data_IF_180904026285
#
_entry.id   IF_180904026285
#
_cell.length_a   1.000
_cell.length_b   1.000
_cell.length_c   1.000
_cell.angle_alpha   90.00
_cell.angle_beta   90.00
_cell.angle_gamma   90.00
#
_symmetry.space_group_name_H-M   'P 1'
#
loop_
_entity.id
_entity.type
_entity.pdbx_description
1 polymer ?
#
# COMPACT_ATOMS: atom_id res chain seq x y z
N UNK A 1 29.73 -39.56 -26.00
CA UNK A 1 28.87 -39.42 -25.55
C UNK A 1 28.06 -38.43 -23.91
N UNK A 2 27.14 -37.91 -24.72
CA UNK A 2 26.17 -36.48 -24.08
C UNK A 2 25.94 -36.91 -22.87
N UNK A 3 26.56 -36.45 -21.51
CA UNK A 3 25.42 -36.63 -20.41
C UNK A 3 24.71 -34.72 -20.47
N UNK A 4 23.65 -34.88 -20.10
CA UNK A 4 22.56 -33.89 -20.17
C UNK A 4 22.12 -33.85 -18.78
N UNK A 5 21.81 -32.73 -18.19
CA UNK A 5 21.16 -32.08 -17.79
C UNK A 5 20.85 -32.29 -16.20
N UNK A 6 21.25 -31.13 -15.29
CA UNK A 6 20.76 -31.15 -13.77
C UNK A 6 20.48 -28.97 -14.29
N UNK A 7 19.34 -28.88 -14.59
CA UNK A 7 18.75 -27.27 -14.66
C UNK A 7 17.23 -27.55 -14.77
N UNK A 8 16.98 -27.51 -12.99
CA UNK A 8 15.54 -27.57 -12.50
C UNK A 8 15.63 -26.30 -11.85
N UNK A 9 14.89 -25.42 -11.58
CA UNK A 9 14.20 -24.55 -10.73
C UNK A 9 14.98 -22.74 -10.58
N UNK A 10 14.83 -22.21 -12.09
CA UNK A 10 14.96 -20.92 -12.09
C UNK A 10 13.27 -20.36 -13.40
N UNK A 11 12.70 -21.34 -13.67
CA UNK A 11 11.96 -21.09 -14.93
C UNK A 11 10.51 -20.14 -14.30
N UNK A 12 9.99 -20.37 -13.26
CA UNK A 12 8.78 -20.22 -13.42
C UNK A 12 8.62 -19.10 -12.68
N UNK A 13 9.18 -18.08 -12.44
CA UNK A 13 9.13 -16.66 -12.08
C UNK A 13 9.47 -15.77 -13.02
N UNK A 14 10.59 -16.37 -14.19
CA UNK A 14 10.96 -15.28 -15.42
C UNK A 14 10.16 -15.76 -16.41
N UNK A 15 8.80 -16.69 -16.83
CA UNK A 15 8.17 -17.04 -17.65
C UNK A 15 7.00 -16.12 -17.39
N UNK A 16 6.60 -16.27 -16.20
CA UNK A 16 5.30 -15.06 -15.64
C UNK A 16 5.54 -13.86 -15.89
N UNK A 17 6.66 -12.85 -15.33
CA UNK A 17 6.96 -11.44 -15.60
C UNK A 17 7.21 -11.66 -17.21
N UNK A 18 7.48 -12.32 -17.96
CA UNK A 18 7.96 -12.19 -19.19
C UNK A 18 6.60 -12.29 -20.37
N UNK A 19 5.58 -13.06 -19.83
CA UNK A 19 4.11 -13.22 -20.59
C UNK A 19 3.38 -11.69 -20.07
N UNK A 20 3.45 -11.18 -19.43
CA UNK A 20 2.71 -9.48 -18.41
C UNK A 20 3.43 -8.43 -19.52
N UNK A 21 4.74 -8.81 -19.95
CA UNK A 21 5.41 -7.35 -20.48
C UNK A 21 4.97 -7.96 -22.45
N UNK A 22 4.49 -8.69 -22.62
CA UNK A 22 4.35 -9.21 -23.97
C UNK A 22 3.89 -7.65 -24.40
N UNK A 23 3.65 -7.30 -25.70
CA UNK A 23 3.74 -6.28 -26.20
C UNK A 23 1.82 -6.28 -26.62
N UNK A 24 1.45 -7.75 -26.60
CA UNK A 24 0.23 -8.12 -26.70
C UNK A 24 -0.37 -7.76 -25.16
N UNK A 25 -0.06 -7.85 -23.78
CA UNK A 25 -0.59 -7.42 -23.04
C UNK A 25 -1.38 -5.91 -23.01
N UNK A 26 0.50 -5.10 -23.38
CA UNK A 26 0.06 -4.16 -22.92
C UNK A 26 -0.63 -3.48 -24.08
N UNK A 27 -1.21 -4.16 -25.03
CA UNK A 27 -2.30 -3.82 -25.97
C UNK A 27 -3.52 -3.80 -25.68
N UNK A 28 -3.85 -5.13 -25.13
CA UNK A 28 -4.88 -5.13 -24.76
C UNK A 28 -5.43 -4.21 -23.30
N UNK A 29 -4.16 -3.61 -22.54
CA UNK A 29 -4.20 -2.83 -21.42
C UNK A 29 -4.55 -1.65 -21.93
N UNK A 30 -4.39 -1.70 -23.26
CA UNK A 30 -4.69 0.23 -23.53
C UNK A 30 -6.06 0.49 -24.35
N UNK A 31 -6.53 -1.43 -24.74
CA UNK A 31 -8.21 -1.11 -24.88
C UNK A 31 -8.83 -0.99 -23.96
N UNK A 32 -8.53 -1.56 -22.84
CA UNK A 32 -9.42 -1.59 -21.67
C UNK A 32 -9.20 0.40 -20.85
N UNK A 33 -8.18 0.35 -20.79
CA UNK A 33 -7.34 2.02 -20.28
C UNK A 33 -8.63 2.54 -21.08
N UNK A 34 -8.85 2.92 -22.43
CA UNK A 34 -9.42 3.46 -23.20
C UNK A 34 -11.15 3.52 -22.92
N UNK A 35 -11.35 2.48 -22.29
CA UNK A 35 -12.98 2.36 -22.19
C UNK A 35 -12.83 3.60 -20.63
N UNK A 36 -12.21 3.75 -19.78
CA UNK A 36 -12.10 4.39 -18.67
C UNK A 36 -11.77 3.05 -17.38
N UNK A 37 -11.35 2.64 -17.37
CA UNK A 37 -11.56 1.49 -16.11
C UNK A 37 -10.42 1.86 -15.56
N UNK A 38 -10.09 1.91 -14.42
CA UNK A 38 -9.27 2.51 -13.56
C UNK A 38 -8.33 1.23 -13.19
N UNK A 39 -8.49 0.40 -13.30
CA UNK A 39 -7.61 -0.59 -12.49
C UNK A 39 -6.66 -1.02 -14.02
N UNK A 40 -7.15 -0.84 -15.03
CA UNK A 40 -6.45 -1.28 -16.34
C UNK A 40 -5.84 0.10 -16.46
N UNK A 41 -6.04 1.20 -16.55
CA UNK A 41 -5.27 2.56 -16.25
C UNK A 41 -3.82 2.56 -15.02
N UNK A 42 -4.09 1.88 -14.47
CA UNK A 42 -3.17 1.45 -13.40
C UNK A 42 -1.64 0.33 -13.92
N UNK A 43 -2.54 -0.31 -13.98
CA UNK A 43 -2.16 -1.99 -14.87
C UNK A 43 -1.10 -1.11 -15.98
N UNK A 44 -1.48 -0.50 -16.87
CA UNK A 44 -1.20 0.07 -17.89
C UNK A 44 0.20 0.77 -17.94
N UNK A 45 -0.50 1.64 -16.69
CA UNK A 45 0.52 2.90 -16.22
C UNK A 45 1.77 2.59 -15.52
N UNK A 46 1.93 1.40 -14.64
CA UNK A 46 2.78 -0.08 -14.25
C UNK A 46 3.75 -0.46 -14.68
N UNK A 47 3.40 -0.64 -16.19
CA UNK A 47 3.75 -1.73 -17.23
C UNK A 47 4.47 -0.51 -18.18
N UNK A 48 4.15 0.39 -18.18
CA UNK A 48 4.90 1.14 -18.81
C UNK A 48 6.26 1.73 -18.16
N UNK A 49 6.02 1.77 -17.00
CA UNK A 49 7.19 2.21 -15.80
C UNK A 49 8.04 0.68 -16.28
N UNK A 50 7.58 -0.11 -16.19
CA UNK A 50 8.44 -1.69 -15.52
C UNK A 50 9.06 -2.52 -17.02
N UNK A 51 8.83 -1.32 -18.04
CA UNK A 51 9.07 -1.96 -19.27
C UNK A 51 11.02 -2.27 -19.95
N UNK A 52 11.47 -1.12 -19.41
CA UNK A 52 12.56 -0.90 -19.66
C UNK A 52 13.19 -0.17 -20.70
N UNK A 53 11.82 0.73 -21.11
CA UNK A 53 11.70 1.47 -22.76
C UNK A 53 11.38 3.23 -21.70
N UNK A 54 12.75 3.90 -21.81
CA UNK A 54 12.64 4.87 -21.41
C UNK A 54 11.44 5.98 -21.86
N UNK A 55 10.59 6.10 -23.24
CA UNK A 55 10.36 6.50 -23.96
C UNK A 55 9.26 6.50 -23.66
N UNK A 56 8.19 5.11 -22.86
CA UNK A 56 6.86 5.14 -22.07
C UNK A 56 6.89 5.58 -20.76
N UNK A 57 8.03 5.84 -20.10
CA UNK A 57 7.94 6.28 -18.61
C UNK A 57 6.96 7.74 -18.84
N UNK A 58 7.35 8.26 -19.49
CA UNK A 58 6.23 9.52 -19.18
C UNK A 58 4.72 9.47 -19.16
N UNK A 59 4.65 8.58 -20.56
CA UNK A 59 2.61 8.12 -20.53
C UNK A 59 2.48 7.05 -19.41
N UNK A 60 3.19 6.37 -19.07
CA UNK A 60 3.20 5.66 -17.22
C UNK A 60 2.77 6.31 -16.17
N UNK A 61 3.30 7.45 -16.18
CA UNK A 61 3.34 8.20 -15.09
C UNK A 61 2.31 8.67 -15.82
N UNK A 62 1.76 9.53 -16.51
CA UNK A 62 0.45 10.46 -16.67
C UNK A 62 -0.50 9.32 -16.35
N UNK A 63 -0.65 8.21 -16.71
CA UNK A 63 -1.55 7.30 -16.27
C UNK A 63 -1.87 7.09 -14.73
N UNK A 64 -0.53 6.46 -14.60
CA UNK A 64 -0.58 6.46 -12.85
C UNK A 64 -1.89 8.35 -12.19
N UNK A 65 -0.74 9.01 -12.88
CA UNK A 65 -1.54 10.38 -11.88
C UNK A 65 -3.03 10.59 -12.50
N UNK A 66 -3.54 9.95 -13.73
CA UNK A 66 -5.18 10.05 -14.00
C UNK A 66 -6.06 9.13 -12.72
N UNK A 67 -5.49 8.06 -13.07
CA UNK A 67 -6.01 6.84 -12.37
C UNK A 67 -5.90 7.24 -10.47
N UNK A 68 -4.73 8.07 -10.12
CA UNK A 68 -4.48 8.49 -8.79
C UNK A 68 -5.77 9.85 -8.49
N UNK A 69 -5.67 11.05 -9.44
CA UNK A 69 -6.70 11.82 -9.36
C UNK A 69 -7.96 11.36 -9.75
N UNK A 70 -8.31 10.09 -10.41
CA UNK A 70 -9.86 9.47 -10.03
C UNK A 70 -10.32 9.27 -8.87
N UNK A 71 -9.34 8.70 -8.42
CA UNK A 71 -9.54 8.35 -7.01
C UNK A 71 -9.10 6.81 -6.54
N UNK A 72 -8.37 6.43 -7.48
CA UNK A 72 -8.16 4.65 -7.70
C UNK A 72 -6.86 4.63 -6.30
N UNK A 73 -7.10 4.08 -5.57
CA UNK A 73 -6.30 3.64 -4.54
C UNK A 73 -4.51 3.76 -4.49
N UNK A 74 -4.67 2.25 -5.84
CA UNK A 74 -3.56 1.44 -5.89
C UNK A 74 -2.93 2.35 -6.65
N UNK A 75 -3.03 3.74 -7.73
CA UNK A 75 -2.31 4.91 -8.22
C UNK A 75 -1.73 5.63 -7.19
N UNK A 76 -2.40 5.48 -6.33
CA UNK A 76 -2.23 7.01 -5.49
C UNK A 76 -1.27 6.19 -4.60
N UNK A 77 -1.05 5.24 -4.29
CA UNK A 77 -0.25 4.43 -2.85
C UNK A 77 1.01 4.15 -3.92
N UNK A 78 1.14 4.23 -5.47
CA UNK A 78 2.12 4.17 -6.11
C UNK A 78 3.13 5.25 -6.45
N UNK A 79 2.26 6.46 -6.65
CA UNK A 79 2.99 7.79 -6.10
C UNK A 79 3.45 8.22 -5.22
N UNK A 80 2.56 7.91 -3.92
CA UNK A 80 3.57 7.94 -2.60
C UNK A 80 4.80 7.56 -2.50
N UNK A 81 4.66 6.55 -3.12
CA UNK A 81 5.99 5.63 -2.71
C UNK A 81 6.85 5.96 -3.42
N UNK A 82 6.70 6.27 -5.19
CA UNK A 82 7.45 6.80 -5.48
C UNK A 82 7.91 8.28 -5.51
N UNK A 83 7.40 9.10 -4.69
CA UNK A 83 7.76 10.24 -4.55
C UNK A 83 8.53 10.14 -2.85
N UNK A 84 7.83 9.28 -2.10
CA UNK A 84 8.93 9.24 -0.80
C UNK A 84 9.96 8.52 -0.60
N UNK A 85 10.04 7.69 -1.59
CA UNK A 85 11.55 6.77 -1.81
C UNK A 85 12.25 8.00 -2.83
N UNK A 86 12.14 8.50 -3.45
CA UNK A 86 12.78 9.28 -4.50
C UNK A 86 13.30 8.71 -6.01
N UNK A 87 12.42 7.79 -6.19
CA UNK A 87 12.69 6.70 -7.47
C UNK A 87 12.98 7.66 -8.73
N UNK A 88 14.24 7.69 -9.01
CA UNK A 88 14.91 8.50 -10.33
C UNK A 88 13.75 9.01 -11.61
N UNK A 89 12.84 8.34 -12.24
CA UNK A 89 12.14 9.05 -13.12
C UNK A 89 11.07 9.92 -12.81
N UNK A 90 10.17 9.85 -11.21
CA UNK A 90 9.45 10.27 -10.48
C UNK A 90 9.45 11.25 -10.00
N UNK A 91 10.56 11.71 -9.55
CA UNK A 91 10.98 13.15 -8.74
C UNK A 91 11.07 14.25 -9.74
N UNK A 92 10.37 14.98 -9.69
CA UNK A 92 10.67 16.16 -10.90
C UNK A 92 12.32 17.11 -9.94
N UNK A 93 13.06 16.45 -9.19
CA UNK A 93 13.84 17.19 -8.49
C UNK A 93 14.73 16.17 -8.63
N UNK A 94 15.44 15.52 -9.75
CA UNK A 94 16.90 14.98 -9.97
C UNK A 94 16.87 13.54 -8.93
N UNK A 95 16.16 12.75 -8.82
CA UNK A 95 16.19 11.38 -7.49
C UNK A 95 16.00 11.81 -6.55
N UNK A 96 15.21 13.34 -6.13
CA UNK A 96 15.30 13.23 -4.40
C UNK A 96 13.74 12.97 -4.01
N UNK A 97 13.99 12.54 -2.94
CA UNK A 97 12.45 12.18 -2.49
C UNK A 97 11.75 13.73 -1.96
N UNK A 98 10.63 13.83 -2.27
CA UNK A 98 9.95 14.78 -2.04
C UNK A 98 8.42 14.52 -1.34
N UNK A 99 8.79 14.73 0.18
CA UNK A 99 7.75 14.64 1.55
C UNK A 99 6.76 15.10 0.81
N UNK A 100 6.13 16.19 0.70
CA UNK A 100 5.37 16.85 0.61
C UNK A 100 4.17 16.36 -0.07
N UNK A 101 4.82 16.00 -1.75
CA UNK A 101 4.15 15.21 -2.92
C UNK A 101 3.57 13.82 -2.62
N UNK A 102 4.81 13.17 -1.61
CA UNK A 102 4.24 11.83 -1.38
C UNK A 102 3.27 11.58 -0.19
N UNK A 103 3.30 12.69 0.52
CA UNK A 103 2.31 12.82 1.62
C UNK A 103 0.52 12.85 0.91
N UNK A 104 0.73 13.89 0.07
CA UNK A 104 -0.80 14.50 -0.85
C UNK A 104 -1.10 13.19 -1.25
N UNK A 105 -0.36 12.22 -1.87
CA UNK A 105 -0.90 11.02 -2.67
C UNK A 105 -1.06 9.87 -1.73
N UNK A 106 -0.34 9.88 -0.49
CA UNK A 106 -0.45 8.44 0.15
C UNK A 106 -1.57 9.20 1.61
N UNK A 107 -1.90 10.15 1.73
CA UNK A 107 -3.53 10.73 2.16
C UNK A 107 -4.61 10.73 1.13
N UNK A 108 -4.29 11.02 -0.10
CA UNK A 108 -5.56 10.96 -0.96
C UNK A 108 -5.59 9.31 -1.14
N UNK A 109 -4.54 8.02 -1.02
CA UNK A 109 -4.82 6.77 -1.31
C UNK A 109 -5.79 6.06 -0.04
N UNK A 110 -4.76 6.71 1.36
CA UNK A 110 -5.88 6.32 2.63
C UNK A 110 -6.90 6.68 2.64
N UNK A 111 -7.73 7.69 2.41
CA UNK A 111 -8.74 8.61 1.85
C UNK A 111 -9.45 7.54 1.05
N UNK A 112 -9.53 6.91 -0.02
CA UNK A 112 -10.08 6.59 -0.91
C UNK A 112 -9.79 4.94 -1.19
N UNK A 113 -9.09 4.32 -0.38
CA UNK A 113 -8.64 2.66 -0.12
C UNK A 113 -10.28 2.25 0.94
N UNK A 114 -10.37 0.83 0.20
CA UNK A 114 -11.33 -0.03 0.91
C UNK A 114 -11.06 -0.85 1.98
N UNK A 115 -11.48 -0.93 2.68
CA UNK A 115 -10.94 -2.15 4.28
C UNK A 115 -9.81 -2.58 3.35
N UNK A 116 -10.60 -3.72 2.60
CA UNK A 116 -10.37 -4.77 2.12
C UNK A 116 -8.67 -5.12 1.35
N UNK A 117 -8.10 -3.73 0.94
CA UNK A 117 -7.16 -3.01 0.28
C UNK A 117 -6.00 -2.56 0.48
N UNK A 118 -4.65 -2.92 0.35
CA UNK A 118 -3.18 -2.89 0.13
C UNK A 118 -3.23 -1.46 1.35
N UNK A 119 -4.29 -0.93 2.15
CA UNK A 119 -4.22 0.33 2.30
C UNK A 119 -3.41 0.26 3.47
N UNK A 120 -3.70 -0.93 4.52
CA UNK A 120 -2.63 -1.17 5.39
C UNK A 120 -1.27 -0.54 5.77
N UNK A 121 -0.52 -0.80 4.54
CA UNK A 121 0.96 0.00 4.38
C UNK A 121 0.74 1.85 4.23
N UNK A 122 -0.45 2.02 3.38
CA UNK A 122 -0.71 3.52 3.40
C UNK A 122 -0.97 4.10 4.72
N UNK A 123 -1.69 3.29 5.80
CA UNK A 123 -2.61 4.00 7.34
C UNK A 123 -1.09 3.77 7.92
N UNK A 124 -0.46 2.55 8.22
CA UNK A 124 0.74 2.37 8.42
C UNK A 124 1.80 3.76 8.63
N UNK A 125 2.34 4.16 6.77
CA UNK A 125 3.03 5.03 6.74
C UNK A 125 2.45 6.27 7.44
N UNK A 126 0.98 6.25 6.89
CA UNK A 126 0.61 8.19 7.10
C UNK A 126 0.90 8.34 8.99
N UNK A 127 0.71 6.68 10.01
CA UNK A 127 0.43 6.81 11.14
C UNK A 127 2.25 6.99 11.68
N UNK A 128 3.16 6.85 10.49
CA UNK A 128 4.40 6.89 10.97
C UNK A 128 4.80 8.07 10.88
N UNK A 129 4.88 8.64 9.48
CA UNK A 129 5.14 10.09 9.44
C UNK A 129 4.50 10.86 10.51
N UNK A 130 3.01 11.09 10.75
CA UNK A 130 2.59 11.95 11.66
C UNK A 130 3.26 11.84 13.15
N UNK A 131 3.62 10.36 13.20
CA UNK A 131 4.01 10.46 14.90
C UNK A 131 5.49 10.78 14.88
N UNK A 132 6.18 10.80 13.88
CA UNK A 132 7.60 11.20 13.21
C UNK A 132 8.08 9.55 13.90
N UNK A 133 8.00 8.54 13.79
CA UNK A 133 8.47 7.63 14.03
C UNK A 133 9.41 7.34 12.26
N UNK A 134 10.59 6.95 12.51
CA UNK A 134 11.44 6.81 11.49
C UNK A 134 10.88 5.57 10.84
N UNK A 135 10.85 6.46 9.35
CA UNK A 135 10.73 5.28 8.31
C UNK A 135 11.69 5.19 7.56
N UNK A 136 12.18 3.99 7.07
CA UNK A 136 13.38 3.70 6.25
C UNK A 136 13.60 4.14 5.28
N UNK A 137 14.85 4.50 4.87
CA UNK A 137 14.92 5.30 3.75
C UNK A 137 14.08 6.15 3.36
N UNK A 138 13.74 7.26 4.42
CA UNK A 138 12.90 8.67 3.57
C UNK A 138 12.94 9.38 4.93
N UNK A 139 13.07 10.21 4.72
CA UNK A 139 13.75 11.85 5.52
C UNK A 139 12.69 12.31 5.92
N UNK A 140 12.04 11.83 6.88
CA UNK A 140 11.40 12.84 8.07
C UNK A 140 11.29 13.80 8.91
N UNK A 141 12.45 13.95 9.02
CA UNK A 141 13.07 14.94 10.17
C UNK A 141 12.65 16.15 10.38
N UNK A 142 12.13 16.79 9.49
CA UNK A 142 11.35 18.20 9.00
C UNK A 142 10.06 18.19 8.97
N UNK A 143 9.15 17.26 9.40
CA UNK A 143 8.01 16.84 9.54
C UNK A 143 7.52 17.02 10.72
N UNK A 144 6.64 17.91 10.90
CA UNK A 144 5.45 18.44 11.77
C UNK A 144 4.90 17.31 12.59
N UNK A 145 5.41 16.74 13.79
CA UNK A 145 4.68 15.59 14.85
C UNK A 145 2.72 15.86 15.24
N UNK A 146 2.35 15.37 14.38
CA UNK A 146 0.37 15.67 14.85
C UNK A 146 0.42 14.23 15.27
N UNK A 147 0.46 13.61 16.85
CA UNK A 147 0.09 12.23 17.53
C UNK A 147 -1.80 12.26 16.96
N UNK A 148 -2.45 13.33 16.96
CA UNK A 148 -3.87 13.29 16.71
C UNK A 148 -4.12 12.89 15.52
N UNK A 149 -3.03 13.07 14.69
CA UNK A 149 -3.90 12.29 13.06
C UNK A 149 -2.90 10.93 12.94
N UNK A 150 -1.74 11.01 13.19
CA UNK A 150 -0.74 9.38 13.65
C UNK A 150 -2.10 8.51 14.49
N UNK A 151 -3.00 8.78 15.75
CA UNK A 151 -3.89 8.05 16.22
C UNK A 151 -4.93 7.41 15.22
N UNK A 152 -5.25 8.56 14.39
CA UNK A 152 -6.71 8.63 13.41
C UNK A 152 -6.24 7.27 12.09
N UNK A 153 -4.78 7.09 11.81
CA UNK A 153 -4.32 6.50 10.53
C UNK A 153 -3.66 5.00 11.39
N UNK A 154 -3.48 4.85 12.85
CA UNK A 154 -3.25 3.58 13.31
C UNK A 154 -4.51 3.21 13.82
N UNK A 155 -5.41 3.81 14.19
CA UNK A 155 -6.57 2.83 14.23
C UNK A 155 -7.50 2.02 13.35
N UNK A 156 -7.34 3.15 12.25
CA UNK A 156 -7.70 2.17 10.50
C UNK A 156 -6.83 1.46 10.03
N UNK A 157 -5.62 1.67 10.54
CA UNK A 157 -4.47 0.10 10.26
C UNK A 157 -4.57 -0.67 11.34
N UNK A 158 -4.83 -0.63 12.56
CA UNK A 158 -5.17 -1.70 13.58
C UNK A 158 -6.55 -2.36 13.44
N UNK A 159 -7.65 -1.84 12.59
CA UNK A 159 -9.29 -2.12 12.48
C UNK A 159 -8.77 -3.74 11.42
N UNK A 160 -7.99 -3.19 10.72
CA UNK A 160 -7.16 -4.21 9.24
C UNK A 160 -6.54 -5.30 9.73
N UNK A 161 -5.55 -5.17 10.21
CA UNK A 161 -4.15 -5.74 10.64
C UNK A 161 -4.15 -5.57 11.91
N UNK A 162 -4.23 -6.48 12.83
CA UNK A 162 -4.31 -6.18 14.30
C UNK A 162 -2.52 -6.10 14.85
N UNK A 163 -1.74 -7.04 14.38
CA UNK A 163 -0.35 -6.60 15.59
C UNK A 163 0.05 -5.58 15.32
N UNK A 164 1.07 -5.31 14.49
CA UNK A 164 1.92 -4.41 14.31
C UNK A 164 1.38 -2.74 14.95
N UNK A 165 0.37 -2.04 14.28
CA UNK A 165 -0.61 -1.05 14.14
C UNK A 165 -1.20 -0.78 15.74
N UNK A 166 -1.35 -1.80 16.18
CA UNK A 166 -2.10 -1.83 17.82
C UNK A 166 -0.82 -1.44 18.66
N UNK A 167 0.37 -1.95 18.65
CA UNK A 167 1.51 -1.79 19.02
C UNK A 167 1.67 -0.37 19.49
N UNK A 168 2.27 -0.03 17.80
CA UNK A 168 2.22 1.58 17.39
C UNK A 168 1.27 2.39 17.70
N UNK A 169 -0.43 2.13 18.15
CA UNK A 169 -1.29 3.04 18.84
C UNK A 169 -0.94 3.06 19.88
N UNK A 170 -0.51 1.93 20.89
CA UNK A 170 -0.50 1.86 22.18
C UNK A 170 0.91 2.39 22.09
N UNK A 171 2.06 2.82 21.97
CA UNK A 171 3.43 3.51 21.66
C UNK A 171 2.97 5.40 21.85
N UNK A 172 1.88 5.94 20.59
CA UNK A 172 1.47 7.13 20.71
C UNK A 172 0.84 7.23 21.42
N UNK A 173 -0.24 5.96 22.41
CA UNK A 173 -1.25 6.74 23.46
C UNK A 173 -0.61 7.06 24.42
N UNK A 174 0.72 6.50 24.66
CA UNK A 174 1.47 6.88 26.00
C UNK A 174 2.15 7.82 25.75
N UNK A 175 2.40 8.36 24.76
CA UNK A 175 3.45 9.56 24.77
C UNK A 175 2.30 11.25 24.57
N UNK A 176 0.84 11.00 24.45
CA UNK A 176 -0.19 11.33 24.59
C UNK A 176 -1.41 11.39 25.44
N UNK A 177 -1.06 10.60 26.59
CA UNK A 177 -2.50 10.53 27.11
C UNK A 177 -3.93 11.51 27.52
N UNK A 178 -3.44 12.71 27.11
CA UNK A 178 -4.85 13.63 26.98
C UNK A 178 -5.88 13.26 25.72
N UNK A 179 -4.51 12.99 24.50
CA UNK A 179 -5.49 12.60 22.93
C UNK A 179 -5.73 11.42 23.32
N UNK A 180 -5.36 10.30 23.91
CA UNK A 180 -5.74 9.06 23.89
C UNK A 180 -6.85 9.37 24.66
N UNK A 181 -6.82 9.79 25.81
CA UNK A 181 -8.66 9.71 26.48
C UNK A 181 -9.48 10.27 25.84
N UNK A 182 -9.52 11.46 24.94
CA UNK A 182 -10.25 12.35 24.18
C UNK A 182 -10.38 11.32 23.22
N UNK A 183 -9.93 10.37 22.86
CA UNK A 183 -9.91 9.42 21.13
C UNK A 183 -10.32 8.16 21.87
N UNK A 184 -10.11 7.75 23.15
CA UNK A 184 -10.85 6.55 23.79
C UNK A 184 -12.44 6.82 24.27
N UNK A 185 -12.44 8.10 24.98
CA UNK A 185 -14.08 9.18 24.73
C UNK A 185 -15.21 8.76 23.63
N UNK A 186 -14.43 8.69 22.58
CA UNK A 186 -15.18 8.48 21.40
C UNK A 186 -14.95 6.82 20.36
N UNK A 187 -14.16 6.05 21.13
CA UNK A 187 -14.47 4.78 20.70
C UNK A 187 -14.74 3.98 21.27
N UNK A 188 -16.21 3.74 21.12
CA UNK A 188 -16.70 2.37 21.80
C UNK A 188 -16.11 1.33 20.95
N UNK A 189 -15.40 0.82 20.90
CA UNK A 189 -14.41 -0.72 20.72
C UNK A 189 -15.88 -1.72 20.51
N UNK A 190 -16.77 -1.03 19.22
CA UNK A 190 -17.35 -2.79 18.89
C UNK A 190 -16.73 -4.04 18.21
N UNK A 191 -15.86 -4.62 19.72
CA UNK A 191 -15.59 -5.33 19.43
C UNK A 191 -16.76 -6.43 18.97
N UNK A 192 -16.54 -7.12 17.17
CA UNK A 192 -17.67 -7.74 17.28
C UNK A 192 -17.57 -9.34 18.27
N UNK A 193 -19.63 -8.76 18.76
CA UNK A 193 -19.76 -10.03 20.04
C UNK A 193 -18.85 -11.19 19.56
N UNK A 194 -17.94 -11.55 20.48
CA UNK A 194 -17.31 -12.85 19.62
C UNK A 194 -18.14 -13.43 20.50
N UNK A 195 -18.81 -14.44 19.87
CA UNK A 195 -19.83 -15.37 20.13
C UNK A 195 -19.01 -16.62 19.66
N UNK A 196 -17.49 -16.59 20.34
CA UNK A 196 -16.94 -17.74 20.46
C UNK A 196 -16.14 -18.31 21.92
N UNK A 197 -16.78 -19.46 22.72
CA UNK A 197 -16.27 -19.61 23.58
C UNK A 197 -14.99 -19.97 23.88
N UNK A 198 -14.40 -19.44 25.12
CA UNK A 198 -13.00 -19.47 25.92
C UNK A 198 -12.06 -20.47 25.23
N UNK A 199 -11.27 -19.73 24.74
CA UNK A 199 -9.66 -20.02 24.57
C UNK A 199 -8.77 -19.46 25.55
N UNK A 200 -8.92 -20.26 26.54
CA UNK A 200 -7.61 -19.63 27.15
C UNK A 200 -5.71 -20.10 27.06
N UNK A 201 -5.10 -19.48 27.13
CA UNK A 201 -3.72 -19.50 26.76
C UNK A 201 -2.83 -19.44 24.91
N UNK A 202 -2.19 -18.44 24.98
CA UNK A 202 -1.37 -18.63 23.81
C UNK A 202 -0.27 -19.26 23.42
N UNK A 203 -0.85 -20.47 22.49
CA UNK A 203 -0.48 -20.99 21.53
C UNK A 203 -1.61 -21.81 20.61
N UNK A 204 -0.88 -21.69 19.35
CA UNK A 204 -1.77 -22.05 18.30
C UNK A 204 -3.30 -22.38 17.47
N UNK A 205 -3.72 -21.42 17.20
CA UNK A 205 -4.65 -21.78 16.13
C UNK A 205 -4.60 -21.79 14.90
N UNK A 206 -4.14 -23.37 14.71
CA UNK A 206 -4.18 -23.27 13.42
C UNK A 206 -5.36 -23.64 12.08
N UNK A 207 -5.71 -22.97 11.70
CA UNK A 207 -6.09 -23.36 9.89
C UNK A 207 -7.98 -23.18 10.25
N UNK A 208 -8.38 -24.09 8.73
CA UNK A 208 -9.16 -23.24 8.00
C UNK A 208 -10.06 -23.57 7.23
N UNK A 209 -11.00 -23.03 7.35
CA UNK A 209 -12.35 -23.50 6.74
C UNK A 209 -13.55 -21.72 7.20
N UNK A 210 -13.51 -21.48 5.69
CA UNK A 210 -15.10 -20.51 5.78
C UNK A 210 -15.40 -20.16 4.39
N UNK A 211 -14.81 -20.49 3.39
CA UNK A 211 -15.70 -20.79 2.31
C UNK A 211 -15.88 -21.84 1.06
N UNK A 212 -16.95 -22.23 1.52
CA UNK A 212 -17.52 -23.41 0.82
C UNK A 212 -19.20 -23.28 0.57
N UNK A 213 -20.04 -22.56 -0.40
CA UNK A 213 -21.39 -22.84 -0.17
C UNK A 213 -21.70 -21.44 -0.92
N UNK A 214 -21.79 -20.80 -1.90
CA UNK A 214 -22.31 -21.34 -3.16
C UNK A 214 -23.55 -20.12 -3.29
N UNK A 215 -23.47 -19.56 -4.20
CA UNK A 215 -24.07 -18.97 -6.13
C UNK A 215 -25.73 -18.02 -4.98
#
# INVERSE_FOLDING_TARGET
MALAANVWVYSVGHAQQSSLTSPEAISDLRQRAATGELAAIHDLGTRLQDDGDPSNDAEGRDLLIRAGNLGYPNSASYLAKAYLYGWYEWSRTDGKANLDEGLRWLRLAGENARPDTLAQDDYRMLGDLYSGFRIRDIDSSGFPVDLTEAIKWYRLCAVEFETFCEGRLGEVLIQSPETALRASNGFRLRLPRATYGACSGWRTCTSPEMWSGKI
#
